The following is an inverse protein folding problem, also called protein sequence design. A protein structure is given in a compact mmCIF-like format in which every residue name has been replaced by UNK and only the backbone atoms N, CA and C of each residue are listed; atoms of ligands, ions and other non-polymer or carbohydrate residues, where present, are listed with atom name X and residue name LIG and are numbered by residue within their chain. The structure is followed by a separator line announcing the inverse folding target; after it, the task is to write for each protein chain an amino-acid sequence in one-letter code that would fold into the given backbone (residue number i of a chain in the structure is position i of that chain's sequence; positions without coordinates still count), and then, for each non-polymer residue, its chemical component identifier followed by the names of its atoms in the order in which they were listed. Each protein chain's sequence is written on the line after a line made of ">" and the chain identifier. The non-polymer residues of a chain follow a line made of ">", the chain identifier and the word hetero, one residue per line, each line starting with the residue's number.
data_IF_002091672503
#
_entry.id   IF_002091672503
#
_cell.length_a   1.000
_cell.length_b   1.000
_cell.length_c   1.000
_cell.angle_alpha   90.00
_cell.angle_beta   90.00
_cell.angle_gamma   90.00
#
_symmetry.space_group_name_H-M   'P 1'
#
loop_
_entity.id
_entity.type
_entity.pdbx_description
1 polymer ?
#
# COMPACT_ATOMS: atom_id res chain seq x y z
N UNK A 1 47.27 -86.75 -3.02
CA UNK A 1 46.58 -86.42 -1.86
C UNK A 1 46.73 -84.97 -1.17
N UNK A 2 47.22 -83.75 -2.00
CA UNK A 2 47.86 -82.61 -1.46
C UNK A 2 46.82 -81.49 -1.77
N UNK A 3 46.10 -81.25 -2.55
CA UNK A 3 44.80 -80.24 -2.92
C UNK A 3 43.70 -80.03 -2.06
N UNK A 4 43.63 -80.57 -0.66
CA UNK A 4 42.79 -80.34 0.21
C UNK A 4 43.33 -78.92 0.79
N UNK A 5 44.50 -78.82 1.54
CA UNK A 5 44.75 -78.67 2.69
C UNK A 5 44.94 -76.66 1.85
N UNK A 6 45.40 -76.35 1.25
CA UNK A 6 45.08 -75.31 0.90
C UNK A 6 44.04 -73.92 0.12
N UNK A 7 43.23 -75.56 -0.31
CA UNK A 7 41.90 -74.47 -0.32
C UNK A 7 41.09 -73.98 1.37
N UNK A 8 41.25 -74.57 1.99
CA UNK A 8 40.76 -74.41 3.20
C UNK A 8 41.83 -73.13 3.95
N UNK A 9 42.69 -72.95 4.01
CA UNK A 9 43.65 -71.98 4.42
C UNK A 9 43.50 -71.04 3.25
N UNK A 10 43.13 -70.81 1.98
CA UNK A 10 42.50 -69.37 1.54
C UNK A 10 41.13 -68.92 1.72
N UNK A 11 40.48 -69.97 1.50
CA UNK A 11 39.48 -69.40 2.16
C UNK A 11 38.89 -68.91 3.90
N UNK A 12 40.03 -69.44 4.79
CA UNK A 12 39.98 -68.87 6.12
C UNK A 12 40.56 -67.37 6.19
N UNK A 13 41.59 -67.55 4.83
CA UNK A 13 42.42 -65.72 5.42
C UNK A 13 40.88 -64.77 4.63
N UNK A 14 40.66 -65.23 3.68
CA UNK A 14 39.64 -64.46 2.89
C UNK A 14 38.42 -63.80 4.18
N UNK A 15 37.92 -64.98 4.27
CA UNK A 15 36.65 -64.69 5.36
C UNK A 15 37.44 -63.92 6.56
N UNK A 16 38.82 -64.15 7.02
CA UNK A 16 38.80 -63.25 7.77
C UNK A 16 39.62 -61.60 7.66
N UNK A 17 39.59 -61.66 6.86
CA UNK A 17 39.90 -59.95 6.00
C UNK A 17 38.43 -59.00 5.64
N UNK A 18 37.37 -59.84 5.36
CA UNK A 18 36.14 -59.63 5.18
C UNK A 18 35.51 -58.97 6.22
N UNK A 19 35.59 -60.26 7.72
CA UNK A 19 35.30 -59.27 8.48
C UNK A 19 35.84 -58.74 9.57
N UNK A 20 37.21 -58.61 9.16
CA UNK A 20 38.09 -57.34 9.79
C UNK A 20 37.69 -56.03 8.64
N UNK A 21 37.22 -56.60 7.46
CA UNK A 21 36.74 -55.10 7.03
C UNK A 21 35.31 -54.81 7.28
N UNK A 22 34.42 -55.45 7.33
CA UNK A 22 33.20 -55.16 7.81
C UNK A 22 33.00 -54.68 9.55
N UNK A 23 33.98 -55.11 10.32
CA UNK A 23 34.49 -54.79 11.44
C UNK A 23 35.04 -53.48 11.67
N UNK A 24 36.13 -52.83 10.76
CA UNK A 24 36.05 -51.48 10.77
C UNK A 24 35.19 -50.49 9.94
N UNK A 25 34.19 -50.80 9.10
CA UNK A 25 33.11 -50.83 8.53
C UNK A 25 32.21 -50.37 9.99
N UNK A 26 31.79 -51.49 10.16
CA UNK A 26 31.28 -51.12 11.66
C UNK A 26 31.58 -50.55 12.30
N UNK A 27 32.71 -50.51 12.92
CA UNK A 27 33.39 -49.12 14.45
C UNK A 27 33.29 -48.11 13.53
N UNK A 28 33.18 -47.88 12.13
CA UNK A 28 33.06 -46.19 11.73
C UNK A 28 32.04 -45.73 11.69
N UNK A 29 30.58 -46.83 11.49
CA UNK A 29 29.10 -46.69 11.28
C UNK A 29 29.02 -46.50 12.43
N UNK A 30 29.26 -47.23 13.68
CA UNK A 30 28.59 -47.57 14.93
C UNK A 30 29.65 -47.29 16.31
N UNK A 31 30.93 -46.29 15.44
CA UNK A 31 31.29 -45.86 16.82
C UNK A 31 30.79 -44.62 17.33
N UNK A 32 30.67 -44.69 19.00
CA UNK A 32 29.92 -43.81 19.71
C UNK A 32 30.22 -42.47 19.68
N UNK A 33 31.61 -42.05 18.68
CA UNK A 33 32.39 -41.28 18.61
C UNK A 33 31.66 -39.74 17.75
N UNK A 34 30.63 -40.27 16.65
CA UNK A 34 30.47 -39.29 15.67
C UNK A 34 29.15 -39.31 15.32
N UNK A 35 29.17 -37.50 16.31
CA UNK A 35 28.53 -36.44 15.39
C UNK A 35 27.11 -36.82 15.15
N UNK A 36 26.24 -37.63 15.28
CA UNK A 36 24.81 -37.92 15.33
C UNK A 36 23.48 -36.56 15.60
N UNK A 37 24.20 -35.63 16.73
CA UNK A 37 23.18 -34.98 17.84
C UNK A 37 23.68 -33.83 17.36
N UNK A 38 24.83 -33.51 17.36
CA UNK A 38 25.02 -31.97 16.31
C UNK A 38 24.70 -32.05 15.17
N UNK A 39 24.68 -33.06 14.23
CA UNK A 39 24.34 -32.88 12.80
C UNK A 39 22.67 -32.80 12.73
N UNK A 40 22.03 -33.04 13.39
CA UNK A 40 20.76 -33.19 13.68
C UNK A 40 19.91 -32.14 14.47
N UNK A 41 21.03 -30.80 15.28
CA UNK A 41 20.71 -29.58 15.85
C UNK A 41 20.78 -29.05 14.65
N UNK A 42 22.00 -28.99 13.51
CA UNK A 42 22.60 -27.59 12.95
C UNK A 42 21.78 -28.13 11.89
N UNK A 43 21.59 -29.37 11.48
CA UNK A 43 20.51 -29.36 9.80
C UNK A 43 18.92 -28.86 10.56
N UNK A 44 17.86 -29.25 11.51
CA UNK A 44 17.02 -28.79 12.60
C UNK A 44 16.88 -27.19 12.50
N UNK A 45 17.99 -26.43 13.12
CA UNK A 45 18.28 -24.77 12.77
C UNK A 45 17.90 -24.48 11.57
N UNK A 46 18.91 -24.82 10.62
CA UNK A 46 18.99 -24.65 9.17
C UNK A 46 17.28 -24.64 8.34
N UNK A 47 16.81 -25.44 8.68
CA UNK A 47 15.26 -25.50 7.92
C UNK A 47 14.83 -24.85 9.01
N UNK A 48 14.77 -24.51 9.95
CA UNK A 48 13.81 -23.21 10.59
C UNK A 48 14.53 -22.04 10.17
N UNK A 49 15.29 -21.78 9.99
CA UNK A 49 16.32 -20.23 9.16
C UNK A 49 15.38 -20.26 7.94
N UNK A 50 15.46 -21.16 7.22
CA UNK A 50 14.96 -21.31 5.55
C UNK A 50 13.37 -21.54 5.94
N UNK A 51 12.67 -22.16 6.95
CA UNK A 51 10.99 -21.67 7.08
C UNK A 51 10.81 -19.95 7.38
N UNK A 52 11.94 -19.35 8.30
CA UNK A 52 11.53 -18.24 8.71
C UNK A 52 11.87 -17.40 7.54
N UNK A 53 12.61 -17.09 6.56
CA UNK A 53 13.10 -16.17 5.65
C UNK A 53 12.23 -16.34 4.43
N UNK A 54 11.68 -17.52 4.05
CA UNK A 54 10.41 -17.75 3.28
C UNK A 54 9.12 -17.28 3.83
N UNK A 55 8.80 -17.73 4.79
CA UNK A 55 7.81 -16.42 5.87
C UNK A 55 7.80 -15.50 6.03
N UNK A 56 9.54 -14.18 6.22
CA UNK A 56 9.39 -13.13 5.54
C UNK A 56 9.27 -12.70 4.41
N UNK A 57 9.50 -13.23 3.34
CA UNK A 57 9.24 -12.88 1.97
C UNK A 57 8.11 -12.68 1.52
N UNK A 58 7.17 -14.01 1.79
CA UNK A 58 5.73 -14.38 1.95
C UNK A 58 4.97 -13.18 2.80
N UNK A 59 5.32 -12.45 3.87
CA UNK A 59 4.47 -11.53 4.87
C UNK A 59 4.77 -10.39 4.16
N UNK A 60 6.16 -9.92 3.47
CA UNK A 60 6.74 -8.70 2.60
C UNK A 60 5.87 -8.23 1.86
N UNK A 61 5.15 -9.49 0.72
CA UNK A 61 4.75 -9.40 -0.38
C UNK A 61 3.20 -9.07 0.13
N UNK A 62 2.67 -9.55 0.98
CA UNK A 62 1.18 -9.80 1.26
C UNK A 62 0.98 -8.17 1.99
N UNK A 63 2.28 -7.22 2.81
CA UNK A 63 2.39 -5.77 2.63
C UNK A 63 2.12 -5.26 2.32
N UNK A 64 2.81 -5.40 0.73
CA UNK A 64 2.80 -4.65 -0.44
C UNK A 64 1.97 -4.82 -1.14
N UNK A 65 0.90 -5.94 -1.57
CA UNK A 65 0.12 -6.26 -1.79
C UNK A 65 -1.66 -5.16 -1.36
N UNK A 66 -1.44 -5.47 0.04
CA UNK A 66 -2.61 -5.04 0.93
C UNK A 66 -2.42 -3.19 1.00
N UNK A 67 -1.06 -2.76 1.08
CA UNK A 67 -0.68 -1.40 1.17
C UNK A 67 -1.38 -0.79 -0.61
N UNK A 68 -0.95 -1.34 -1.60
CA UNK A 68 -1.40 -1.33 -2.89
C UNK A 68 -3.21 -0.99 -2.64
N UNK A 69 -3.71 -1.86 -2.35
CA UNK A 69 -4.54 -1.74 -1.99
C UNK A 69 -5.43 -1.05 -1.00
N UNK A 70 -5.01 -0.59 -0.04
CA UNK A 70 -5.60 0.65 0.46
C UNK A 70 -5.58 2.19 -0.19
N UNK A 71 -4.26 2.10 -1.00
CA UNK A 71 -4.34 3.56 -1.87
C UNK A 71 -4.93 3.54 -2.99
N UNK A 72 -5.42 2.44 -3.43
CA UNK A 72 -6.48 2.42 -4.64
C UNK A 72 -7.81 1.84 -4.11
N UNK A 73 -8.11 2.11 -2.89
CA UNK A 73 -9.48 1.95 -2.08
C UNK A 73 -10.73 2.82 -2.96
N UNK A 74 -11.76 2.50 -3.01
CA UNK A 74 -12.69 3.27 -3.81
C UNK A 74 -13.47 3.51 -2.64
N UNK A 75 -13.45 3.00 -1.54
CA UNK A 75 -14.14 4.04 -0.05
C UNK A 75 -12.77 3.70 1.17
N UNK A 76 -13.43 4.77 2.02
CA UNK A 76 -12.55 4.74 3.32
C UNK A 76 -12.45 3.82 4.24
N UNK A 77 -13.37 2.75 4.28
CA UNK A 77 -13.87 1.71 5.33
C UNK A 77 -13.14 0.66 4.40
N UNK A 78 -12.48 0.29 2.92
CA UNK A 78 -11.73 -0.14 2.21
C UNK A 78 -10.07 0.08 2.59
N UNK A 79 -9.99 1.18 2.72
CA UNK A 79 -9.00 1.52 2.61
C UNK A 79 -8.35 1.46 3.82
N UNK A 80 -9.21 1.67 5.13
CA UNK A 80 -8.99 1.45 6.70
C UNK A 80 -8.63 -0.01 6.67
N UNK A 81 -9.56 -0.80 6.26
CA UNK A 81 -9.41 -2.65 6.06
C UNK A 81 -7.90 -3.10 5.73
N UNK A 82 -7.60 -2.57 4.31
CA UNK A 82 -6.22 -3.06 3.97
C UNK A 82 -5.08 -2.42 4.58
N UNK A 83 -5.16 -1.37 4.89
CA UNK A 83 -3.73 -1.00 5.72
C UNK A 83 -3.99 -1.82 7.35
N UNK A 84 -4.88 -2.23 7.86
CA UNK A 84 -4.79 -2.91 8.79
C UNK A 84 -4.31 -4.29 8.53
N UNK A 85 -4.77 -4.90 7.40
CA UNK A 85 -3.92 -5.96 6.98
C UNK A 85 -2.94 -5.68 6.71
N UNK A 86 -2.39 -4.53 5.63
CA UNK A 86 -0.92 -4.11 5.78
C UNK A 86 0.08 -4.13 7.25
N UNK A 87 -0.43 -3.88 8.26
CA UNK A 87 0.14 -3.27 9.30
C UNK A 87 0.54 -4.97 10.24
N UNK A 88 -0.65 -6.04 10.09
CA UNK A 88 -0.89 -7.11 10.79
C UNK A 88 0.52 -7.82 9.94
N UNK A 89 0.42 -7.66 8.72
CA UNK A 89 1.13 -8.89 7.48
C UNK A 89 2.83 -8.26 8.14
N UNK A 90 2.80 -7.04 8.49
CA UNK A 90 4.24 -6.23 8.53
C UNK A 90 4.48 -6.73 10.25
N UNK A 91 4.03 -7.02 11.23
CA UNK A 91 3.70 -7.69 12.50
C UNK A 91 4.18 -9.23 12.29
N UNK A 92 3.97 -9.47 11.28
CA UNK A 92 4.32 -10.93 10.83
C UNK A 92 5.61 -10.59 10.22
N UNK A 93 6.10 -10.07 9.54
CA UNK A 93 7.78 -10.24 9.53
C UNK A 93 8.40 -9.42 10.44
N UNK A 94 8.43 -8.98 11.46
CA UNK A 94 9.00 -8.58 12.53
C UNK A 94 9.50 -9.68 13.37
N UNK A 95 7.79 -10.45 13.80
CA UNK A 95 8.08 -11.62 14.56
C UNK A 95 9.24 -12.76 13.87
N UNK A 96 9.14 -12.66 12.77
CA UNK A 96 10.16 -14.17 12.30
C UNK A 96 11.11 -13.52 12.12
N UNK A 97 11.21 -12.22 11.71
CA UNK A 97 13.08 -11.34 12.55
C UNK A 97 13.48 -11.90 13.42
N UNK A 98 12.65 -11.60 14.58
CA UNK A 98 13.30 -11.57 15.98
C UNK A 98 13.39 -13.24 16.31
N UNK A 99 12.86 -13.81 15.36
CA UNK A 99 12.73 -15.23 15.87
C UNK A 99 14.14 -16.11 15.16
N UNK A 100 14.32 -15.28 14.30
CA UNK A 100 15.63 -15.78 12.61
C UNK A 100 16.63 -14.93 13.73
N UNK A 101 16.84 -14.09 14.69
CA UNK A 101 17.81 -13.73 14.63
C UNK A 101 18.64 -14.35 16.37
N UNK A 102 17.72 -15.25 17.22
CA UNK A 102 17.65 -15.91 18.39
C UNK A 102 18.36 -17.33 17.68
N UNK A 103 18.44 -17.56 15.94
CA UNK A 103 19.13 -18.76 15.41
C UNK A 103 20.41 -18.55 15.03
N UNK A 104 20.77 -17.10 14.88
CA UNK A 104 22.11 -16.65 14.21
C UNK A 104 23.28 -16.35 15.26
N UNK A 105 24.65 -17.45 14.83
CA UNK A 105 25.60 -17.25 15.81
C UNK A 105 26.31 -16.24 15.49
N UNK A 106 27.11 -15.20 16.50
CA UNK A 106 27.73 -13.73 16.14
C UNK A 106 29.38 -14.44 16.83
N UNK A 107 30.19 -13.93 15.81
CA UNK A 107 30.35 -13.43 14.83
C UNK A 107 30.38 -14.58 13.35
N UNK A 108 29.26 -14.58 12.22
CA UNK A 108 29.42 -15.07 11.27
C UNK A 108 28.52 -14.46 10.05
N UNK A 109 29.07 -15.17 8.47
CA UNK A 109 28.46 -14.20 7.66
C UNK A 109 26.97 -14.41 7.49
N UNK A 110 26.24 -14.76 8.06
CA UNK A 110 24.60 -14.92 8.23
C UNK A 110 24.04 -13.60 9.27
N UNK A 111 25.10 -13.30 10.58
CA UNK A 111 25.04 -11.65 11.02
C UNK A 111 24.77 -10.53 9.90
N UNK A 112 25.95 -10.65 9.39
CA UNK A 112 25.75 -9.29 8.18
C UNK A 112 25.09 -9.34 7.21
N UNK A 113 24.14 -10.49 6.86
CA UNK A 113 23.41 -10.80 5.99
C UNK A 113 21.60 -10.05 6.38
N UNK A 114 21.77 -10.76 7.78
CA UNK A 114 20.54 -10.70 8.88
C UNK A 114 20.91 -8.78 9.07
N UNK A 115 21.54 -7.72 9.39
CA UNK A 115 22.23 -6.80 9.56
C UNK A 115 21.53 -6.00 8.23
N UNK A 116 21.73 -6.46 7.26
CA UNK A 116 21.68 -6.12 5.80
C UNK A 116 19.88 -5.64 5.79
N UNK A 117 19.53 -7.01 6.16
CA UNK A 117 17.77 -7.13 6.07
C UNK A 117 17.14 -5.79 7.16
N UNK A 118 18.22 -6.08 8.56
CA UNK A 118 17.37 -5.22 9.06
C UNK A 118 17.68 -3.75 8.95
N UNK A 119 18.50 -3.85 8.39
CA UNK A 119 18.47 -1.61 8.00
C UNK A 119 17.19 -1.71 7.21
N UNK A 120 17.35 -2.59 5.98
CA UNK A 120 16.09 -2.45 4.43
C UNK A 120 14.75 -2.40 4.82
N UNK A 121 14.33 -3.35 6.05
CA UNK A 121 13.09 -3.45 6.73
C UNK A 121 12.74 -2.39 6.99
N UNK A 122 13.82 -1.43 8.34
CA UNK A 122 13.99 -0.61 8.80
C UNK A 122 13.40 0.46 8.18
N UNK A 123 13.83 1.08 6.70
CA UNK A 123 13.52 1.62 5.82
C UNK A 123 12.11 1.56 5.05
N UNK A 124 11.93 0.20 4.82
CA UNK A 124 10.25 -0.41 4.18
C UNK A 124 9.80 -0.21 5.24
N UNK A 125 9.41 -0.53 6.27
CA UNK A 125 8.97 0.24 7.52
C UNK A 125 8.14 1.30 7.37
N UNK A 126 9.11 2.39 7.48
CA UNK A 126 8.75 3.79 7.69
C UNK A 126 8.45 4.19 6.29
N UNK A 127 8.66 3.83 5.38
CA UNK A 127 8.03 4.55 4.40
C UNK A 127 6.92 3.68 4.28
N UNK A 128 6.48 2.45 4.72
CA UNK A 128 5.46 1.63 4.49
C UNK A 128 3.93 2.71 5.49
N UNK A 129 4.55 3.11 6.69
CA UNK A 129 3.50 3.64 7.73
C UNK A 129 3.17 5.06 7.06
N UNK A 130 4.06 5.91 6.20
CA UNK A 130 3.84 6.73 5.63
C UNK A 130 3.31 6.88 4.64
N UNK A 131 2.61 5.52 3.90
CA UNK A 131 1.72 5.61 2.80
C UNK A 131 0.87 5.20 3.29
N UNK A 132 0.57 4.23 4.47
CA UNK A 132 -0.85 3.64 4.91
C UNK A 132 -1.31 5.36 5.56
N UNK A 133 -0.53 5.83 6.50
CA UNK A 133 -1.09 7.14 6.98
C UNK A 133 -1.84 8.23 6.05
N UNK A 134 -1.21 8.03 4.96
CA UNK A 134 -1.94 9.12 3.64
C UNK A 134 -3.19 8.50 3.19
N UNK A 135 -3.00 6.66 2.76
CA UNK A 135 -3.93 6.26 2.13
C UNK A 135 -5.30 6.14 2.94
N UNK A 136 -5.47 5.86 4.57
CA UNK A 136 -6.26 6.17 4.93
C UNK A 136 -7.16 7.30 5.15
N UNK A 137 -6.74 8.41 5.01
CA UNK A 137 -6.94 9.86 4.85
C UNK A 137 -8.34 9.82 3.61
N UNK A 138 -7.48 9.53 2.86
CA UNK A 138 -8.58 9.29 1.62
C UNK A 138 -9.38 10.39 0.53
N UNK A 139 -8.29 11.95 0.66
CA UNK A 139 -8.78 13.09 1.42
C UNK A 139 -9.58 13.22 -0.25
N UNK A 140 -9.26 12.65 -1.53
CA UNK A 140 -9.24 12.96 -2.72
C UNK A 140 -10.82 11.93 -3.26
N UNK A 141 -10.81 10.96 -2.79
CA UNK A 141 -12.32 10.16 -2.67
C UNK A 141 -13.25 10.95 -2.07
N UNK A 142 -12.88 11.20 -0.53
CA UNK A 142 -14.26 12.30 0.14
C UNK A 142 -14.57 13.45 -0.34
N UNK A 143 -13.31 14.78 -1.02
CA UNK A 143 -13.87 15.34 -2.12
C UNK A 143 -14.59 15.19 -2.97
N UNK A 144 -14.36 14.12 -3.93
CA UNK A 144 -15.40 13.52 -4.84
C UNK A 144 -16.85 13.06 -4.53
N UNK A 145 -16.73 12.45 -3.36
CA UNK A 145 -18.36 12.38 -3.05
C UNK A 145 -19.19 13.29 -2.40
N UNK A 146 -18.02 14.64 -1.91
CA UNK A 146 -18.44 16.08 -1.70
C UNK A 146 -19.61 16.25 -2.96
N UNK A 147 -18.63 16.39 -3.56
CA UNK A 147 -18.51 17.05 -5.42
C UNK A 147 -19.55 16.82 -6.27
N UNK A 148 -20.13 15.50 -6.07
CA UNK A 148 -20.97 14.55 -6.75
C UNK A 148 -22.62 14.96 -5.81
N UNK A 149 -22.38 13.90 -4.75
CA UNK A 149 -23.72 14.20 -3.99
C UNK A 149 -23.99 16.01 -3.27
N UNK A 150 -23.45 16.17 -2.05
CA UNK A 150 -23.69 17.59 -1.78
C UNK A 150 -23.77 18.93 -2.87
N UNK A 151 -22.54 18.96 -3.49
CA UNK A 151 -22.36 20.04 -4.22
C UNK A 151 -23.82 19.76 -5.10
N UNK A 152 -24.36 18.84 -5.81
CA UNK A 152 -24.60 18.56 -6.83
C UNK A 152 -26.53 18.88 -6.50
N UNK A 153 -26.47 18.65 -5.21
CA UNK A 153 -27.80 18.81 -4.08
C UNK A 153 -28.44 20.15 -3.94
N UNK A 154 -27.32 20.68 -3.72
CA UNK A 154 -27.16 22.33 -3.31
C UNK A 154 -27.81 23.03 -4.94
N UNK A 155 -26.87 22.46 -5.66
CA UNK A 155 -27.28 23.14 -7.26
C UNK A 155 -28.82 23.18 -7.87
N UNK A 156 -29.21 22.14 -7.57
CA UNK A 156 -30.14 21.88 -8.00
C UNK A 156 -31.54 22.16 -7.51
N UNK A 157 -31.10 22.50 -5.83
CA UNK A 157 -32.62 23.47 -5.07
C UNK A 157 -31.83 24.92 -5.94
N UNK A 158 -30.54 25.66 -6.10
CA UNK A 158 -30.65 26.74 -6.52
C UNK A 158 -31.12 26.69 -7.97
N UNK A 159 -31.03 25.56 -8.81
CA UNK A 159 -32.02 25.88 -10.10
C UNK A 159 -33.62 25.86 -9.88
N UNK A 160 -33.78 24.89 -8.79
CA UNK A 160 -35.48 24.89 -8.46
C UNK A 160 -36.11 26.29 -8.36
N UNK A 161 -35.39 26.97 -7.36
CA UNK A 161 -35.73 28.30 -7.22
C UNK A 161 -35.64 29.09 -8.14
N UNK A 162 -34.41 29.40 -9.18
CA UNK A 162 -34.65 30.09 -10.57
C UNK A 162 -35.84 29.65 -11.37
N UNK A 163 -36.59 28.52 -11.63
CA UNK A 163 -37.01 27.43 -12.33
C UNK A 163 -38.06 28.84 -12.89
N UNK A 164 -38.93 29.25 -12.22
CA UNK A 164 -40.00 30.57 -12.63
C UNK A 164 -39.46 31.46 -13.52
N UNK A 165 -38.07 32.03 -13.77
CA UNK A 165 -37.20 32.52 -14.52
C UNK A 165 -36.98 31.58 -16.11
N UNK A 166 -36.39 30.67 -15.39
CA UNK A 166 -35.82 29.54 -16.52
C UNK A 166 -37.18 29.25 -17.27
N UNK A 167 -38.29 28.58 -16.58
CA UNK A 167 -39.05 28.72 -17.32
C UNK A 167 -40.11 29.57 -18.17
N UNK A 168 -39.60 30.99 -18.27
CA UNK A 168 -40.63 31.79 -18.81
C UNK A 168 -42.08 32.47 -17.53
N UNK A 169 -42.51 31.64 -16.95
CA UNK A 169 -43.52 31.95 -15.94
C UNK A 169 -43.19 33.33 -15.60
N UNK A 170 -42.37 34.60 -15.28
CA UNK A 170 -42.37 35.59 -14.86
C UNK A 170 -42.42 36.58 -15.67
N UNK A 171 -42.30 35.85 -17.03
CA UNK A 171 -43.10 36.91 -18.06
C UNK A 171 -41.31 37.77 -18.52
N UNK A 172 -40.41 38.09 -18.48
CA UNK A 172 -39.04 39.00 -18.56
C UNK A 172 -38.09 38.11 -18.64
N UNK A 173 -37.94 37.96 -19.96
CA UNK A 173 -36.63 37.44 -21.00
C UNK A 173 -35.44 37.55 -20.69
N UNK A 174 -35.22 39.42 -19.74
CA UNK A 174 -33.97 39.56 -19.37
C UNK A 174 -33.44 38.78 -17.88
N UNK A 175 -34.71 38.71 -17.24
CA UNK A 175 -34.31 38.09 -15.80
C UNK A 175 -34.08 36.57 -16.36
N UNK A 176 -35.06 36.04 -17.20
CA UNK A 176 -34.51 34.69 -17.92
C UNK A 176 -33.30 34.39 -17.82
N UNK A 177 -32.08 35.28 -18.79
CA UNK A 177 -30.98 35.09 -19.21
C UNK A 177 -29.74 35.72 -17.99
N UNK A 178 -30.89 36.42 -17.28
CA UNK A 178 -29.71 37.06 -15.98
C UNK A 178 -30.07 35.09 -14.72
N UNK A 179 -31.18 34.75 -15.06
CA UNK A 179 -30.93 33.46 -14.03
C UNK A 179 -30.12 32.30 -14.61
N UNK A 180 -30.21 32.17 -15.44
CA UNK A 180 -29.44 30.98 -16.86
C UNK A 180 -27.63 31.11 -16.85
N UNK A 181 -27.48 32.75 -16.54
CA UNK A 181 -26.35 33.07 -16.47
C UNK A 181 -25.91 32.41 -15.33
N UNK A 182 -26.42 32.93 -14.06
CA UNK A 182 -26.50 32.70 -12.44
C UNK A 182 -25.74 31.25 -12.17
N UNK A 183 -27.05 30.47 -13.16
CA UNK A 183 -26.78 29.00 -13.49
C UNK A 183 -25.60 28.11 -13.25
N UNK A 184 -25.45 29.08 -15.29
CA UNK A 184 -24.33 28.38 -15.87
C UNK A 184 -23.12 28.49 -14.98
N UNK A 185 -22.83 29.64 -14.23
CA UNK A 185 -21.54 29.94 -13.92
C UNK A 185 -21.50 29.32 -12.55
N UNK A 186 -22.66 28.89 -11.62
CA UNK A 186 -22.48 27.84 -10.33
C UNK A 186 -22.14 26.26 -11.02
N UNK A 187 -22.55 25.88 -12.10
CA UNK A 187 -22.30 24.63 -12.73
C UNK A 187 -20.83 24.43 -13.32
N UNK A 188 -20.38 25.99 -14.23
CA UNK A 188 -19.00 25.93 -14.14
C UNK A 188 -17.82 25.73 -12.85
N UNK A 189 -18.50 26.40 -11.52
CA UNK A 189 -17.71 26.04 -10.68
C UNK A 189 -17.55 24.64 -10.04
N UNK A 190 -19.13 23.67 -10.50
CA UNK A 190 -18.84 21.94 -9.86
C UNK A 190 -18.00 21.55 -10.80
N UNK A 191 -18.13 22.20 -12.47
CA UNK A 191 -17.57 21.19 -12.94
C UNK A 191 -15.86 21.20 -13.03
N UNK A 192 -15.45 21.96 -12.45
CA UNK A 192 -13.85 22.38 -12.06
C UNK A 192 -13.77 21.97 -10.80
N UNK A 193 -14.50 21.40 -10.27
CA UNK A 193 -14.14 20.32 -9.03
C UNK A 193 -13.07 19.26 -9.33
N UNK A 194 -13.72 18.81 -10.16
CA UNK A 194 -13.21 17.40 -10.42
C UNK A 194 -11.57 17.59 -10.99
N UNK A 195 -11.30 18.09 -12.08
CA UNK A 195 -9.81 18.54 -12.75
C UNK A 195 -9.15 19.31 -11.38
N UNK A 196 -9.71 20.24 -10.28
CA UNK A 196 -8.90 20.42 -9.00
C UNK A 196 -8.80 19.39 -8.20
N UNK A 197 -9.71 18.42 -7.87
CA UNK A 197 -9.35 17.15 -7.00
C UNK A 197 -8.27 16.12 -7.86
N UNK A 198 -7.81 15.75 -8.96
CA UNK A 198 -7.08 15.67 -9.99
C UNK A 198 -5.95 15.98 -9.90
N UNK A 199 -5.78 17.04 -9.73
CA UNK A 199 -4.71 18.05 -9.83
C UNK A 199 -3.55 17.63 -8.91
N UNK A 200 -2.18 17.35 -9.42
CA UNK A 200 -1.14 17.04 -8.98
C UNK A 200 0.09 18.36 -7.98
N UNK A 201 -0.30 19.87 -9.25
CA UNK A 201 0.65 20.50 -9.14
C UNK A 201 0.07 21.68 -8.54
N UNK A 202 0.59 22.18 -7.35
CA UNK A 202 -0.17 23.02 -6.67
C UNK A 202 -0.65 24.93 -7.56
N UNK A 203 0.54 25.09 -8.21
CA UNK A 203 0.24 26.03 -9.23
C UNK A 203 -0.74 26.24 -9.78
N UNK A 204 -1.39 24.90 -10.65
CA UNK A 204 -2.52 24.04 -11.31
C UNK A 204 -3.85 24.35 -10.49
N UNK A 205 -3.73 24.14 -9.68
CA UNK A 205 -5.02 24.18 -8.70
C UNK A 205 -5.22 25.76 -7.92
N UNK A 206 -4.03 26.38 -8.17
CA UNK A 206 -4.09 28.04 -7.86
C UNK A 206 -4.69 28.32 -8.80
N UNK A 207 -5.14 27.74 -10.20
CA UNK A 207 -5.40 29.16 -11.07
C UNK A 207 -6.37 28.04 -11.68
N UNK A 208 -6.97 26.77 -11.19
CA UNK A 208 -8.45 26.67 -11.29
C UNK A 208 -9.65 27.10 -9.87
N UNK A 209 -8.49 27.67 -8.97
CA UNK A 209 -9.31 27.98 -7.73
C UNK A 209 -9.75 29.32 -8.16
N UNK A 210 -9.19 30.22 -8.65
CA UNK A 210 -8.55 31.42 -9.68
C UNK A 210 -10.31 31.49 -10.67
N UNK A 211 -10.03 30.11 -11.36
CA UNK A 211 -11.18 30.60 -12.16
C UNK A 211 -12.94 30.20 -11.60
N UNK A 212 -12.85 29.25 -10.56
CA UNK A 212 -13.38 29.28 -9.86
C UNK A 212 -14.50 30.84 -8.85
N UNK A 213 -13.64 31.31 -8.35
CA UNK A 213 -13.51 32.44 -7.75
C UNK A 213 -14.27 33.60 -8.78
N UNK A 214 -13.59 33.79 -10.08
CA UNK A 214 -14.31 34.68 -11.19
C UNK A 214 -15.86 34.53 -11.46
N UNK A 215 -15.87 32.44 -11.73
CA UNK A 215 -17.40 32.54 -11.48
C UNK A 215 -18.06 32.92 -10.35
N UNK A 216 -17.49 32.49 -9.34
CA UNK A 216 -18.71 32.87 -8.14
C UNK A 216 -18.94 34.40 -7.65
N UNK A 217 -17.95 35.46 -8.39
CA UNK A 217 -18.05 36.76 -8.51
C UNK A 217 -19.35 37.36 -9.49
N UNK A 218 -19.57 36.25 -10.58
CA UNK A 218 -20.29 36.18 -11.59
C UNK A 218 -21.89 36.17 -11.02
N UNK A 219 -21.63 34.47 -10.36
CA UNK A 219 -23.34 34.19 -10.20
C UNK A 219 -24.00 35.32 -9.26
N UNK A 220 -22.96 35.45 -7.96
CA UNK A 220 -23.30 36.94 -7.23
C UNK A 220 -23.71 38.24 -7.72
N UNK A 221 -23.03 38.65 -8.64
CA UNK A 221 -23.51 40.24 -9.39
C UNK A 221 -24.99 39.65 -10.47
N UNK A 222 -25.00 38.31 -10.81
CA UNK A 222 -26.89 37.77 -11.32
C UNK A 222 -27.53 37.96 -10.55
N UNK A 223 -27.22 36.97 -9.28
CA UNK A 223 -28.35 37.55 -8.10
C UNK A 223 -28.64 38.30 -7.50
N UNK A 224 -27.74 39.23 -7.57
CA UNK A 224 -27.83 40.78 -6.87
C UNK A 224 -28.96 41.58 -7.84
N UNK A 225 -28.15 41.46 -9.67
CA UNK A 225 -29.20 41.96 -10.50
C UNK A 225 -30.19 41.69 -10.69
N UNK A 226 -30.87 40.19 -10.49
CA UNK A 226 -32.18 39.44 -10.09
C UNK A 226 -32.85 40.32 -9.19
N UNK A 227 -32.45 40.80 -8.36
CA UNK A 227 -33.40 40.64 -6.70
C UNK A 227 -33.75 42.50 -7.13
N UNK A 228 -32.53 43.18 -7.05
CA UNK A 228 -32.43 44.66 -7.27
C UNK A 228 -33.02 45.40 -8.55
N UNK A 229 -33.04 44.70 -9.77
CA UNK A 229 -33.23 45.52 -10.90
C UNK A 229 -34.00 44.80 -12.00
N UNK A 230 -34.58 43.57 -11.56
CA UNK A 230 -35.84 43.00 -12.43
C UNK A 230 -36.96 42.59 -11.35
N UNK A 231 -37.30 42.63 -10.13
CA UNK A 231 -38.11 42.19 -9.30
C UNK A 231 -38.64 40.99 -8.89
N UNK A 232 -37.45 40.53 -9.17
CA UNK A 232 -37.26 38.58 -8.54
C UNK A 232 -36.86 38.51 -6.89
N UNK A 233 -36.81 39.57 -6.21
CA UNK A 233 -35.91 39.46 -4.81
C UNK A 233 -36.42 37.70 -4.12
N UNK A 234 -37.54 37.38 -4.44
CA UNK A 234 -37.91 36.15 -3.43
C UNK A 234 -37.41 34.99 -3.73
N UNK A 235 -36.82 35.51 -5.59
CA UNK A 235 -36.62 34.05 -6.18
C UNK A 235 -35.00 34.25 -5.63
N UNK A 236 -34.11 35.06 -6.20
CA UNK A 236 -33.29 34.99 -6.58
C UNK A 236 -32.40 35.46 -4.13
N UNK A 237 -33.19 35.86 -3.35
CA UNK A 237 -32.85 35.11 -1.91
C UNK A 237 -33.09 33.81 -1.58
N UNK A 238 -33.88 33.11 -2.08
CA UNK A 238 -34.09 31.52 -2.11
C UNK A 238 -32.57 31.02 -3.15
N UNK A 239 -32.45 31.59 -4.50
CA UNK A 239 -31.45 31.42 -5.11
C UNK A 239 -30.43 31.11 -4.30
N UNK A 240 -29.72 32.52 -3.35
CA UNK A 240 -29.02 32.76 -3.08
C UNK A 240 -28.29 31.83 -1.81
N UNK A 241 -29.74 31.17 -1.22
CA UNK A 241 -29.63 30.34 0.28
C UNK A 241 -28.67 29.28 -0.18
N UNK A 242 -29.07 28.80 -1.33
CA UNK A 242 -28.96 27.35 -1.83
C UNK A 242 -27.18 27.24 -2.32
N UNK A 243 -27.34 28.64 -2.76
CA UNK A 243 -25.85 29.42 -3.60
C UNK A 243 -24.57 28.75 -2.40
N UNK A 244 -25.23 29.93 -1.53
CA UNK A 244 -23.75 29.83 -0.46
C UNK A 244 -23.87 28.60 0.59
N UNK A 245 -24.72 27.22 0.50
CA UNK A 245 -24.80 26.49 0.34
C UNK A 245 -24.01 25.23 -0.30
N UNK A 246 -24.05 25.40 -1.29
CA UNK A 246 -22.95 25.09 -2.51
C UNK A 246 -21.11 25.68 -2.31
N UNK A 247 -21.26 26.58 -1.80
CA UNK A 247 -19.99 27.48 -1.95
C UNK A 247 -19.74 26.39 -0.44
N UNK A 248 -20.04 26.30 0.56
CA UNK A 248 -19.71 25.55 1.92
C UNK A 248 -18.94 24.57 1.42
N UNK A 249 -20.07 23.55 0.55
CA UNK A 249 -19.51 22.37 -0.04
C UNK A 249 -18.47 22.19 -0.85
N UNK A 250 -18.08 23.95 -1.29
CA UNK A 250 -17.07 23.73 -2.63
C UNK A 250 -15.76 23.98 -1.69
N UNK A 251 -15.53 25.03 -0.59
CA UNK A 251 -14.48 25.16 0.33
C UNK A 251 -14.14 23.71 1.05
N UNK A 252 -15.38 22.90 1.60
CA UNK A 252 -14.86 21.20 1.59
C UNK A 252 -13.83 20.84 0.95
N UNK A 253 -14.57 20.51 -0.34
CA UNK A 253 -13.96 19.65 -1.90
C UNK A 253 -12.46 20.53 -1.91
N UNK A 254 -12.52 21.79 -1.67
CA UNK A 254 -11.02 22.63 -2.23
C UNK A 254 -9.63 21.68 -0.98
N UNK A 255 -10.25 22.24 0.38
CA UNK A 255 -9.72 21.65 1.25
C UNK A 255 -9.17 20.29 1.49
N UNK A 256 -10.14 19.22 0.89
CA UNK A 256 -9.64 18.02 1.07
C UNK A 256 -8.45 17.57 -0.24
N UNK A 257 -9.04 18.30 -1.67
CA UNK A 257 -8.38 18.23 -2.82
C UNK A 257 -6.74 18.99 -2.31
N UNK A 258 -6.44 20.18 -1.64
CA UNK A 258 -5.61 20.32 -1.14
C UNK A 258 -4.46 19.41 -0.65
N UNK A 259 -5.42 18.65 0.67
CA UNK A 259 -4.18 17.80 1.49
C UNK A 259 -3.64 16.47 0.27
N UNK A 260 -4.77 16.33 -0.64
CA UNK A 260 -4.48 15.57 -1.77
C UNK A 260 -3.78 14.27 -1.42
N UNK A 261 -4.32 13.49 -0.76
CA UNK A 261 -3.61 12.27 0.51
C UNK A 261 -2.95 11.21 -0.81
N UNK A 262 -4.57 10.92 -1.55
CA UNK A 262 -4.23 9.72 -2.86
C UNK A 262 -2.93 9.99 -3.33
N UNK A 263 -2.88 10.54 -4.26
CA UNK A 263 -1.94 11.45 -4.78
C UNK A 263 -0.34 11.22 -4.69
N UNK A 264 -0.44 11.81 -3.35
CA UNK A 264 0.57 11.81 -2.11
C UNK A 264 1.04 10.25 -1.94
N UNK A 265 0.47 9.39 -1.75
CA UNK A 265 0.51 8.36 -1.40
C UNK A 265 0.79 6.99 -2.40
N UNK A 266 0.41 7.44 -3.62
CA UNK A 266 0.56 6.70 -4.81
C UNK A 266 2.12 7.18 -5.21
N UNK A 267 2.45 8.21 -4.96
CA UNK A 267 4.00 8.65 -6.11
C UNK A 267 4.91 7.71 -5.16
N UNK A 268 4.50 8.13 -3.47
CA UNK A 268 5.71 7.34 -2.26
C UNK A 268 5.86 6.05 -2.49
N UNK A 269 4.64 5.45 -3.09
CA UNK A 269 4.60 3.84 -3.07
C UNK A 269 5.39 3.14 -4.73
N UNK A 270 5.30 4.19 -5.67
CA UNK A 270 5.79 4.24 -6.93
C UNK A 270 7.28 4.54 -7.16
N UNK A 271 7.47 5.31 -6.34
CA UNK A 271 9.20 6.00 -5.79
C UNK A 271 9.98 5.01 -4.95
N UNK A 272 9.54 5.59 -3.69
CA UNK A 272 10.59 5.09 -2.48
C UNK A 272 10.36 3.81 -1.94
N UNK A 273 9.04 3.73 -2.12
CA UNK A 273 8.83 1.90 -1.89
C UNK A 273 8.94 0.89 -2.52
N UNK A 274 8.90 0.73 -3.52
CA UNK A 274 9.56 -0.22 -4.63
C UNK A 274 10.56 -0.46 -4.53
N UNK A 275 11.65 0.62 -4.01
CA UNK A 275 13.31 0.31 -3.77
C UNK A 275 13.36 -0.28 -2.74
N UNK A 276 12.34 0.70 -1.55
CA UNK A 276 12.81 -0.28 -0.50
C UNK A 276 12.52 -1.81 -0.54
N UNK A 277 11.16 -2.34 -0.79
CA UNK A 277 10.95 -3.49 -1.16
C UNK A 277 11.87 -4.49 -1.86
N UNK A 278 12.36 -4.11 -2.94
CA UNK A 278 13.33 -4.91 -3.85
C UNK A 278 14.76 -4.89 -2.90
N UNK A 279 15.32 -3.91 -2.12
CA UNK A 279 16.27 -4.18 -0.99
C UNK A 279 15.92 -5.30 -0.03
N UNK A 280 15.03 -5.34 0.35
CA UNK A 280 14.62 -6.36 1.60
C UNK A 280 14.18 -7.53 0.97
N UNK A 281 13.90 -7.57 -0.56
CA UNK A 281 13.59 -9.33 -1.25
C UNK A 281 15.50 -9.57 -1.88
N UNK A 282 16.12 -8.76 -1.98
CA UNK A 282 17.55 -9.17 -2.34
C UNK A 282 18.12 -9.28 -1.03
N UNK A 283 18.04 -8.54 -0.21
CA UNK A 283 18.20 -9.32 1.55
C UNK A 283 17.98 -10.19 1.83
N UNK A 284 16.72 -10.83 1.56
CA UNK A 284 16.35 -12.12 1.82
C UNK A 284 16.49 -12.77 1.19
N UNK A 285 16.89 -12.83 0.05
CA UNK A 285 17.20 -14.21 -1.06
C UNK A 285 18.49 -14.58 -0.36
N UNK A 286 19.52 -13.70 -0.35
CA UNK A 286 20.69 -13.80 0.04
C UNK A 286 20.94 -14.15 1.44
N UNK A 287 20.36 -14.22 2.48
CA UNK A 287 19.85 -14.96 3.50
C UNK A 287 19.49 -16.44 3.26
N UNK A 288 18.12 -16.85 2.28
CA UNK A 288 18.06 -17.76 2.08
C UNK A 288 19.12 -18.76 1.20
N UNK A 289 19.92 -18.28 0.42
CA UNK A 289 21.27 -18.68 -0.38
C UNK A 289 22.33 -18.88 0.04
N UNK A 290 21.88 -18.36 1.79
CA UNK A 290 23.38 -18.64 2.73
C UNK A 290 22.73 -19.96 3.57
N UNK A 291 21.53 -19.79 3.61
CA UNK A 291 20.72 -21.29 4.38
C UNK A 291 21.11 -22.63 3.53
N UNK A 292 20.87 -22.56 2.60
CA UNK A 292 20.34 -23.58 1.40
C UNK A 292 22.10 -24.00 1.22
N UNK A 293 23.18 -22.79 1.42
CA UNK A 293 24.53 -23.26 0.83
C UNK A 293 24.87 -24.16 2.44
N UNK A 294 24.73 -23.36 3.66
CA UNK A 294 25.13 -24.41 4.88
C UNK A 294 24.18 -25.18 5.32
N UNK A 295 23.24 -26.23 4.70
CA UNK A 295 22.36 -26.93 4.83
C UNK A 295 23.22 -27.52 3.67
N UNK A 296 23.50 -27.88 2.57
CA UNK A 296 24.51 -28.55 1.66
C UNK A 296 25.83 -28.65 1.85
N UNK A 297 26.52 -28.21 2.60
CA UNK A 297 27.72 -28.64 3.47
C UNK A 297 27.37 -29.43 4.61
N UNK A 298 26.30 -29.22 5.49
CA UNK A 298 26.09 -30.10 6.80
C UNK A 298 26.11 -31.91 6.41
N UNK A 299 25.43 -31.79 5.21
CA UNK A 299 25.28 -33.00 3.60
C UNK A 299 26.50 -34.03 3.64
N UNK A 300 28.15 -33.01 3.99
CA UNK A 300 29.23 -34.18 2.73
C UNK A 300 29.89 -34.00 4.20
#
# INVERSE_FOLDING_TARGET
>A
METGANKKRFLICTALGLVAVAAVVFMVLSGPGLQGGKFKEIFGRNVQMARLVGSMRVNLYAVSEAEKSAVLADTDEASVEYARRARLSLDEVAKALAEYKTLVSAPSPDADLLKSFEQAFGEFRKVNEEVLALAVQNTNLKAQALSFDQSFAALARMEQALSPYLEGQRGNPKAGRVAARALAEALRIQALQAPHIMEKDEARMTGIEARMGAADTLVRASLAYLSSRLGGKDVADKALVAYNDFQKVTAQVLLLSRANTNVRSLVLTLDRKTKTLAMCDEALRAMEAKVHEDMAKGTR
#
